data_IF_877131885446
#
_entry.id   IF_877131885446
#
_cell.length_a   1.000
_cell.length_b   1.000
_cell.length_c   1.000
_cell.angle_alpha   90.00
_cell.angle_beta   90.00
_cell.angle_gamma   90.00
#
_symmetry.space_group_name_H-M   'P 1'
#
loop_
_entity.id
_entity.type
_entity.pdbx_description
1 polymer ?
#
# COMPACT_ATOMS: atom_id res chain seq x y z
N UNK A 1 -6.74 -3.65 24.31
CA UNK A 1 -6.03 -2.35 25.02
C UNK A 1 -5.92 -1.45 23.47
N UNK A 2 -5.93 -0.19 23.38
CA UNK A 2 -6.17 0.88 22.07
C UNK A 2 -4.72 1.19 22.27
N UNK A 3 -4.12 0.23 21.34
CA UNK A 3 -2.36 1.18 20.82
C UNK A 3 -2.57 2.29 20.36
N UNK A 4 -2.22 3.23 20.85
CA UNK A 4 -1.87 4.99 20.37
C UNK A 4 -0.32 5.06 19.33
N UNK A 5 -0.62 5.13 18.33
CA UNK A 5 0.79 5.36 17.92
C UNK A 5 1.51 6.97 17.82
N UNK A 6 1.99 6.88 17.88
CA UNK A 6 3.21 8.25 17.98
C UNK A 6 4.19 8.32 16.78
N UNK A 7 4.08 9.06 15.93
CA UNK A 7 5.43 8.73 15.15
C UNK A 7 6.93 9.36 15.59
N UNK A 8 7.94 9.15 15.22
CA UNK A 8 8.87 10.10 16.23
C UNK A 8 9.26 11.17 15.64
N UNK A 9 9.65 12.10 16.27
CA UNK A 9 10.28 13.35 15.91
C UNK A 9 10.75 13.71 14.50
N UNK A 10 11.99 12.62 14.26
CA UNK A 10 12.30 13.22 12.98
C UNK A 10 12.28 12.14 11.70
N UNK A 11 10.90 11.72 11.26
CA UNK A 11 9.81 11.30 10.11
C UNK A 11 10.29 12.47 9.48
N UNK A 12 10.46 11.70 8.08
CA UNK A 12 10.50 12.80 6.84
C UNK A 12 9.73 12.24 5.84
N UNK A 13 8.88 10.87 6.59
CA UNK A 13 7.85 10.45 5.27
C UNK A 13 6.69 9.57 6.00
N UNK A 14 5.41 9.79 4.92
CA UNK A 14 4.76 9.07 5.48
C UNK A 14 4.15 7.89 4.26
N UNK A 15 4.01 6.41 4.89
CA UNK A 15 3.69 5.43 4.11
C UNK A 15 2.28 5.32 3.96
N UNK A 16 1.64 5.28 3.10
CA UNK A 16 -0.04 4.86 3.45
C UNK A 16 0.15 3.54 1.86
N UNK A 17 -0.30 2.18 2.64
CA UNK A 17 -0.82 1.11 1.70
C UNK A 17 -1.71 0.42 2.18
N UNK A 18 -2.73 0.26 0.76
CA UNK A 18 -3.68 -0.72 0.67
C UNK A 18 -3.47 -2.04 0.95
N UNK A 19 -4.36 -2.69 2.01
CA UNK A 19 -3.94 -4.28 1.93
C UNK A 19 -5.49 -4.53 1.10
N UNK A 20 -5.32 -5.37 0.10
CA UNK A 20 -5.91 -6.40 -0.69
C UNK A 20 -7.01 -7.08 0.01
N UNK A 21 -8.19 -7.09 0.30
CA UNK A 21 -8.61 -7.78 1.18
C UNK A 21 -9.95 -7.99 0.74
N UNK A 22 -9.93 -7.86 -0.70
CA UNK A 22 -11.15 -8.51 -1.19
C UNK A 22 -11.53 -9.66 -1.23
N UNK A 23 -12.67 -10.40 -0.18
CA UNK A 23 -13.24 -11.50 -0.05
C UNK A 23 -14.62 -11.79 0.40
N UNK A 24 -15.65 -10.60 -0.10
CA UNK A 24 -16.97 -11.09 0.36
C UNK A 24 -17.71 -12.08 -0.41
N UNK A 25 -17.84 -13.11 0.78
CA UNK A 25 -18.29 -14.49 0.76
C UNK A 25 -17.51 -15.73 0.86
N UNK A 26 -16.25 -15.93 1.34
CA UNK A 26 -15.61 -16.82 1.66
C UNK A 26 -15.30 -16.40 3.27
N UNK A 27 -15.22 -17.65 4.09
CA UNK A 27 -14.65 -17.64 5.38
C UNK A 27 -13.36 -17.25 5.90
N UNK A 28 -13.40 -16.83 7.02
CA UNK A 28 -11.65 -16.30 7.40
C UNK A 28 -10.28 -17.09 6.98
N UNK A 29 -10.70 -18.56 6.80
CA UNK A 29 -9.41 -19.30 6.01
C UNK A 29 -8.85 -19.09 4.72
N UNK A 30 -10.35 -18.57 3.61
CA UNK A 30 -9.84 -18.23 2.51
C UNK A 30 -9.30 -16.71 2.56
N UNK A 31 -9.28 -15.98 3.66
CA UNK A 31 -8.26 -14.47 3.39
C UNK A 31 -7.00 -15.20 3.98
N UNK A 32 -7.11 -15.45 4.75
CA UNK A 32 -5.55 -16.30 5.28
C UNK A 32 -4.83 -16.70 3.85
N UNK A 33 -5.23 -17.26 3.04
CA UNK A 33 -4.54 -17.90 1.52
C UNK A 33 -4.39 -16.92 0.66
N UNK A 34 -5.28 -16.22 0.65
CA UNK A 34 -5.44 -14.47 0.05
C UNK A 34 -4.27 -13.35 0.30
N UNK A 35 -3.77 -13.51 1.81
CA UNK A 35 -2.87 -12.70 1.98
C UNK A 35 -1.81 -13.32 1.59
N UNK A 36 -1.59 -14.53 2.21
CA UNK A 36 -0.47 -15.57 1.83
C UNK A 36 0.07 -15.38 0.34
N UNK A 37 -1.12 -15.72 -0.33
CA UNK A 37 -0.84 -15.43 -2.26
C UNK A 37 -0.38 -14.12 -2.04
N UNK A 38 -0.45 -13.09 -2.06
CA UNK A 38 -0.17 -11.81 -2.04
C UNK A 38 0.94 -11.50 -1.74
N UNK A 39 1.19 -12.53 -0.45
CA UNK A 39 2.82 -11.72 0.16
C UNK A 39 3.81 -13.32 0.10
N UNK A 40 3.56 -14.31 -0.31
CA UNK A 40 4.22 -15.66 0.13
C UNK A 40 4.48 -16.60 -0.63
N UNK A 41 3.98 -16.65 -2.02
CA UNK A 41 3.67 -18.37 -2.75
C UNK A 41 4.86 -18.52 -3.53
N UNK A 42 5.95 -19.53 -4.17
CA UNK A 42 6.23 -19.18 -5.00
C UNK A 42 5.82 -20.91 -5.85
N UNK A 43 5.96 -21.16 -6.91
CA UNK A 43 5.63 -22.24 -8.05
C UNK A 43 5.06 -23.09 -7.79
N UNK A 44 3.48 -22.33 -8.62
CA UNK A 44 3.41 -22.80 -10.21
C UNK A 44 1.91 -21.83 -11.07
N UNK A 45 1.81 -21.06 -10.17
CA UNK A 45 0.53 -19.70 -11.03
C UNK A 45 1.24 -18.02 -10.16
N UNK A 46 1.48 -17.15 -10.92
CA UNK A 46 2.13 -16.47 -10.91
C UNK A 46 1.11 -15.34 -10.51
N UNK A 47 1.16 -14.75 -8.79
CA UNK A 47 0.67 -13.67 -8.35
C UNK A 47 1.51 -13.77 -6.27
N UNK A 48 2.53 -14.05 -6.51
CA UNK A 48 3.44 -13.26 -5.46
C UNK A 48 3.89 -12.02 -5.93
N UNK A 49 4.28 -11.42 -4.89
CA UNK A 49 5.29 -9.29 -4.86
C UNK A 49 6.49 -10.27 -4.56
N UNK A 50 7.34 -10.55 -5.30
CA UNK A 50 8.48 -10.93 -4.86
C UNK A 50 9.36 -9.68 -3.86
N UNK A 51 10.08 -9.40 -2.63
CA UNK A 51 10.61 -8.76 -1.78
C UNK A 51 9.85 -7.80 -1.31
N UNK A 52 8.82 -8.07 -1.37
CA UNK A 52 7.23 -6.88 -0.47
C UNK A 52 8.04 -6.44 0.82
N UNK A 53 7.96 -7.72 1.64
CA UNK A 53 8.68 -7.33 3.14
C UNK A 53 9.94 -6.63 3.24
N UNK A 54 11.04 -7.10 2.78
CA UNK A 54 11.92 -6.07 2.33
C UNK A 54 11.63 -4.87 1.61
N UNK A 55 10.78 -4.67 0.87
CA UNK A 55 10.79 -3.07 0.75
C UNK A 55 9.95 -2.28 1.33
N UNK A 56 9.30 -2.75 2.03
CA UNK A 56 8.25 -2.25 3.23
C UNK A 56 9.06 -1.60 4.30
N UNK A 57 10.33 -2.50 4.29
CA UNK A 57 11.38 -2.21 5.98
C UNK A 57 11.64 -1.51 4.97
N UNK A 58 12.42 -1.41 4.15
CA UNK A 58 13.30 -0.48 3.29
C UNK A 58 12.79 0.94 3.74
N UNK A 59 11.45 1.02 3.23
CA UNK A 59 10.62 2.28 3.25
C UNK A 59 10.49 2.92 4.62
N UNK A 60 10.03 1.83 5.90
CA UNK A 60 10.11 2.10 7.41
C UNK A 60 11.80 2.32 7.67
N UNK A 61 12.77 1.85 7.45
CA UNK A 61 14.04 2.57 7.95
C UNK A 61 14.54 3.51 7.05
N UNK A 62 13.89 3.90 6.11
CA UNK A 62 14.57 5.31 5.14
C UNK A 62 15.55 5.25 4.41
N UNK A 63 16.05 6.49 3.89
CA UNK A 63 17.40 6.85 3.27
C UNK A 63 18.65 6.90 4.33
N UNK A 64 17.99 7.10 5.28
CA UNK A 64 19.52 7.19 6.49
C UNK A 64 18.90 5.50 7.28
N UNK A 65 18.36 4.64 7.40
CA UNK A 65 18.08 3.63 8.19
C UNK A 65 17.55 3.74 9.12
N UNK A 66 17.07 4.99 9.60
CA UNK A 66 16.52 4.98 11.29
C UNK A 66 15.76 6.00 11.25
N UNK A 67 14.82 6.54 10.41
CA UNK A 67 13.60 7.06 10.05
C UNK A 67 12.67 6.88 10.70
N UNK A 68 12.54 5.49 10.88
CA UNK A 68 11.13 4.29 11.67
C UNK A 68 9.81 5.12 11.23
N UNK A 69 9.48 5.81 10.17
CA UNK A 69 8.65 6.56 9.00
C UNK A 69 7.58 5.31 9.42
N UNK A 70 5.73 6.12 10.10
CA UNK A 70 5.12 5.57 9.68
C UNK A 70 4.38 4.73 8.18
N UNK A 71 3.95 3.99 8.57
CA UNK A 71 3.18 3.15 7.52
C UNK A 71 1.74 2.58 7.99
N UNK A 72 1.10 3.22 7.64
CA UNK A 72 -0.54 3.17 7.64
C UNK A 72 -0.98 2.08 6.84
N UNK A 73 -1.51 1.46 7.43
CA UNK A 73 -2.43 -0.14 6.38
C UNK A 73 -4.23 0.53 6.28
N UNK A 74 -4.25 0.33 4.95
CA UNK A 74 -6.10 0.31 4.42
C UNK A 74 -6.36 -0.44 4.29
N UNK A 75 -7.63 -1.04 5.03
CA UNK A 75 -8.16 -2.45 4.71
C UNK A 75 -9.74 -2.41 4.31
N UNK A 76 -10.50 -2.96 3.53
CA UNK A 76 -12.05 -3.04 3.39
C UNK A 76 -12.45 -4.63 3.92
N UNK A 77 -11.65 -4.80 4.66
CA UNK A 77 -12.09 -6.39 5.33
C UNK A 77 -12.63 -5.81 6.78
N UNK A 78 -13.50 -6.68 7.32
CA UNK A 78 -13.85 -6.42 8.90
C UNK A 78 -12.78 -6.44 9.84
N UNK A 79 -13.13 -5.70 10.83
CA UNK A 79 -12.12 -5.65 12.05
C UNK A 79 -11.81 -7.07 12.48
N UNK A 80 -12.79 -7.98 12.35
CA UNK A 80 -12.20 -9.32 12.89
C UNK A 80 -10.87 -10.16 12.29
N UNK A 81 -10.43 -9.41 11.75
CA UNK A 81 -9.30 -10.22 10.79
C UNK A 81 -7.50 -9.42 11.18
N UNK A 82 -7.83 -8.32 11.98
CA UNK A 82 -7.26 -7.26 12.74
C UNK A 82 -6.19 -8.25 13.31
N UNK A 83 -6.28 -9.21 14.42
CA UNK A 83 -5.33 -9.82 14.91
C UNK A 83 -4.45 -10.75 13.81
N UNK A 84 -5.04 -11.42 12.98
CA UNK A 84 -4.58 -12.29 11.52
C UNK A 84 -3.73 -11.44 10.86
N UNK A 85 -4.14 -10.14 10.29
CA UNK A 85 -3.22 -9.42 9.77
C UNK A 85 -1.63 -9.01 10.59
N UNK A 86 -1.82 -8.46 12.03
CA UNK A 86 -1.33 -7.82 13.07
C UNK A 86 -0.02 -9.55 12.83
N UNK A 87 -1.03 -10.31 13.49
CA UNK A 87 0.72 -11.86 13.34
C UNK A 87 0.99 -12.06 11.65
N UNK A 88 0.15 -12.00 11.01
CA UNK A 88 1.37 -12.08 9.63
C UNK A 88 1.93 -11.13 9.49
N UNK A 89 1.85 -9.69 9.45
CA UNK A 89 2.88 -8.74 9.40
C UNK A 89 4.00 -9.36 10.24
N UNK A 90 4.19 -9.47 11.14
CA UNK A 90 5.38 -10.21 12.33
C UNK A 90 5.65 -11.69 11.90
N UNK A 91 5.30 -12.05 11.14
CA UNK A 91 5.78 -13.83 10.82
C UNK A 91 6.71 -13.20 9.79
N UNK A 92 6.06 -12.46 9.07
CA UNK A 92 6.54 -12.16 7.82
C UNK A 92 8.05 -10.68 7.30
N UNK A 93 7.97 -10.36 8.90
CA UNK A 93 8.72 -9.02 9.31
C UNK A 93 8.13 -7.79 8.41
N UNK A 94 7.39 -7.83 8.09
CA UNK A 94 6.46 -6.85 7.86
C UNK A 94 6.32 -5.30 8.54
N UNK A 95 6.98 -4.32 8.79
CA UNK A 95 6.54 -3.19 10.22
C UNK A 95 5.13 -2.75 10.11
N UNK A 96 4.95 -3.89 11.57
CA UNK A 96 4.00 -3.47 12.26
C UNK A 96 3.16 -2.34 12.38
N UNK A 97 2.26 -1.70 11.63
CA UNK A 97 1.64 -0.73 11.97
C UNK A 97 0.37 0.03 12.10
N UNK A 98 -0.54 1.22 12.20
CA UNK A 98 -1.59 0.86 12.46
C UNK A 98 -2.04 0.88 11.08
N UNK A 99 -3.28 -0.26 11.26
CA UNK A 99 -4.82 -1.13 10.38
C UNK A 99 -5.52 -0.11 10.42
N UNK A 100 -5.80 0.73 9.27
CA UNK A 100 -7.23 1.21 9.24
C UNK A 100 -8.17 0.70 8.43
N UNK A 101 -9.48 0.04 8.77
CA UNK A 101 -10.50 -0.49 8.46
C UNK A 101 -11.52 0.87 8.04
N UNK A 102 -11.51 0.82 6.64
CA UNK A 102 -12.71 1.49 5.81
C UNK A 102 -14.00 0.59 6.34
N UNK A 103 -15.07 1.27 7.39
CA UNK A 103 -15.84 0.74 7.82
C UNK A 103 -17.27 0.65 6.53
N UNK A 104 -16.87 -0.71 6.60
CA UNK A 104 -18.46 -0.90 6.02
C UNK A 104 -19.64 -2.25 6.75
N UNK A 105 -20.34 -1.40 7.87
CA UNK A 105 -21.01 -2.27 8.68
C UNK A 105 -22.58 -1.16 8.75
N UNK A 106 -23.01 -0.03 7.87
CA UNK A 106 -23.41 0.70 7.62
C UNK A 106 -24.62 0.68 7.17
N UNK A 107 -25.23 -0.59 7.16
CA UNK A 107 -27.03 -0.65 6.32
C UNK A 107 -27.48 -0.10 7.87
N UNK A 108 -27.37 1.30 7.80
CA UNK A 108 -28.75 1.72 8.42
C UNK A 108 -29.95 1.66 7.82
N UNK A 109 -30.83 1.79 8.68
CA UNK A 109 -32.52 1.73 8.10
C UNK A 109 -32.63 3.14 7.31
N UNK A 110 -31.69 3.74 7.29
CA UNK A 110 -32.30 5.49 6.75
C UNK A 110 -31.09 5.66 5.67
N UNK A 111 -30.44 4.66 5.18
CA UNK A 111 -29.72 4.96 3.92
C UNK A 111 -29.38 3.35 3.10
N UNK A 112 -30.09 3.27 2.16
CA UNK A 112 -30.16 1.49 1.62
C UNK A 112 -29.20 1.75 0.33
N UNK A 113 -28.33 2.56 0.73
CA UNK A 113 -27.38 2.26 -0.35
C UNK A 113 -25.73 2.63 0.06
N UNK A 114 -24.51 1.76 -0.30
CA UNK A 114 -23.40 1.84 0.19
C UNK A 114 -22.65 3.13 -0.33
N UNK A 115 -22.32 4.00 0.51
CA UNK A 115 -21.35 4.78 -0.12
C UNK A 115 -19.81 4.16 -1.18
N UNK A 116 -19.66 4.58 -2.32
CA UNK A 116 -18.72 3.88 -3.16
C UNK A 116 -17.68 3.97 -2.53
N UNK A 117 -17.32 2.24 -2.11
CA UNK A 117 -16.15 2.15 -1.30
C UNK A 117 -15.18 3.16 -1.84
N UNK A 118 -14.91 3.68 -3.09
CA UNK A 118 -13.79 4.85 -3.37
C UNK A 118 -13.66 5.99 -2.69
N UNK A 119 -15.11 6.24 -2.56
CA UNK A 119 -15.15 7.52 -1.62
C UNK A 119 -14.65 7.79 -0.37
N UNK A 120 -14.93 6.49 0.17
CA UNK A 120 -14.25 6.21 2.07
C UNK A 120 -12.55 5.94 1.95
N UNK A 121 -12.50 4.99 0.87
CA UNK A 121 -10.94 5.07 0.61
C UNK A 121 -9.80 6.74 0.28
N UNK A 122 -10.80 7.29 -0.10
CA UNK A 122 -10.27 8.85 -0.76
C UNK A 122 -10.35 9.42 0.69
N UNK A 123 -11.62 9.73 1.43
CA UNK A 123 -11.64 9.96 3.09
C UNK A 123 -11.07 9.77 3.69
N UNK A 124 -10.44 8.35 4.16
CA UNK A 124 -9.65 7.70 4.91
C UNK A 124 -8.38 8.82 4.79
N UNK A 125 -8.11 8.56 3.13
CA UNK A 125 -6.32 8.61 2.98
C UNK A 125 -6.37 10.13 3.51
N UNK A 126 -6.89 11.27 2.72
CA UNK A 126 -7.10 12.62 3.03
C UNK A 126 -7.15 13.12 4.26
N UNK A 127 -7.98 12.08 4.87
CA UNK A 127 -8.03 12.84 6.50
C UNK A 127 -6.48 12.34 6.90
N UNK A 128 -5.72 11.12 6.77
CA UNK A 128 -4.54 10.72 7.11
C UNK A 128 -3.71 12.02 6.86
N UNK A 129 -3.47 12.28 5.26
CA UNK A 129 -3.13 13.29 5.03
C UNK A 129 -3.41 15.01 5.62
N UNK A 130 -4.44 14.94 6.82
CA UNK A 130 -4.78 16.29 7.10
C UNK A 130 -4.08 15.79 8.31
N UNK A 131 -3.62 14.93 8.74
CA UNK A 131 -3.44 14.76 10.23
C UNK A 131 -2.03 14.16 10.34
N UNK A 132 -1.05 14.39 9.45
CA UNK A 132 0.11 14.67 9.25
C UNK A 132 0.28 15.65 8.45
N UNK A 133 -0.23 16.86 8.55
CA UNK A 133 0.28 18.07 7.60
C UNK A 133 0.55 18.57 7.43
N UNK A 134 2.34 17.85 7.48
CA UNK A 134 3.35 18.82 6.81
C UNK A 134 4.68 17.70 6.44
N UNK A 135 3.92 15.97 6.34
CA UNK A 135 5.11 14.53 5.95
C UNK A 135 4.62 14.67 4.48
N UNK A 136 5.58 14.82 3.36
CA UNK A 136 5.12 13.95 2.51
C UNK A 136 4.92 12.63 2.35
N UNK A 137 3.72 11.95 1.37
CA UNK A 137 3.18 11.26 1.59
C UNK A 137 3.69 9.46 0.53
N UNK A 138 3.88 8.37 0.60
CA UNK A 138 3.62 7.49 -0.72
C UNK A 138 2.70 6.45 -0.29
N UNK A 139 2.08 6.72 -1.96
CA UNK A 139 1.37 5.69 -1.64
C UNK A 139 1.09 4.50 -2.22
N UNK A 140 0.66 3.56 -1.52
CA UNK A 140 1.15 2.11 -2.16
C UNK A 140 -0.05 1.11 -2.22
N UNK A 141 -0.86 0.64 -3.61
CA UNK A 141 -1.90 0.03 -3.99
C UNK A 141 -1.72 -0.96 -5.18
N UNK A 142 -2.52 -1.62 -5.26
CA UNK A 142 -2.88 -2.36 -6.29
C UNK A 142 -3.86 -2.16 -7.78
N UNK A 143 -3.61 -2.63 -8.93
CA UNK A 143 -4.45 -2.77 -10.23
C UNK A 143 -5.71 -3.19 -10.52
N UNK A 144 -5.82 -4.35 -9.59
CA UNK A 144 -7.15 -4.68 -9.50
C UNK A 144 -8.50 -3.82 -8.89
N UNK A 145 -7.75 -3.20 -7.99
CA UNK A 145 -9.07 -2.19 -7.05
C UNK A 145 -8.63 -0.90 -8.11
N UNK A 146 -9.45 0.24 -7.33
CA UNK A 146 -9.90 1.43 -7.61
C UNK A 146 -8.79 2.66 -7.65
N UNK A 147 -7.66 1.79 -6.94
CA UNK A 147 -6.56 2.46 -6.38
C UNK A 147 -5.75 3.56 -7.11
N UNK A 148 -5.85 3.20 -8.01
CA UNK A 148 -5.06 4.70 -9.47
C UNK A 148 -5.78 5.16 -9.16
N UNK A 149 -7.12 5.22 -9.60
CA UNK A 149 -8.24 6.35 -9.96
C UNK A 149 -8.33 7.35 -8.27
N UNK A 150 -8.38 6.11 -7.08
CA UNK A 150 -8.21 7.19 -6.00
C UNK A 150 -7.19 8.06 -5.84
N UNK A 151 -5.73 7.51 -5.91
CA UNK A 151 -4.35 8.17 -5.66
C UNK A 151 -4.16 9.04 -6.70
N UNK A 152 -4.63 8.76 -7.61
CA UNK A 152 -4.49 10.00 -8.76
C UNK A 152 -5.44 11.41 -8.64
N UNK A 153 -6.73 11.04 -7.99
CA UNK A 153 -7.85 12.20 -7.70
C UNK A 153 -6.53 12.78 -6.24
N UNK A 154 -6.39 11.90 -5.27
CA UNK A 154 -5.52 12.80 -4.10
C UNK A 154 -4.48 13.38 -4.45
N UNK A 155 -3.30 13.29 -5.52
CA UNK A 155 -2.63 13.53 -6.33
C UNK A 155 -2.76 15.28 -6.49
N UNK A 156 -3.89 15.01 -7.14
CA UNK A 156 -4.16 16.53 -8.04
C UNK A 156 -4.79 18.03 -6.85
N UNK A 157 -5.70 17.13 -5.70
CA UNK A 157 -6.02 18.18 -4.71
C UNK A 157 -5.23 18.26 -3.98
N UNK A 158 -4.23 17.48 -3.38
CA UNK A 158 -3.12 17.66 -2.16
C UNK A 158 -1.61 18.02 -3.49
N UNK A 159 -1.72 18.84 -4.32
CA UNK A 159 -0.63 19.15 -5.52
C UNK A 159 0.58 19.50 -4.26
N UNK A 160 1.75 18.09 -4.28
CA UNK A 160 2.91 18.63 -3.55
C UNK A 160 3.05 17.36 -2.63
N UNK A 161 2.33 16.97 -2.22
CA UNK A 161 2.06 16.03 -0.53
C UNK A 161 2.22 14.64 -0.88
N UNK A 162 1.83 14.08 -2.20
CA UNK A 162 1.89 12.66 -2.25
C UNK A 162 3.23 12.58 -3.57
N UNK A 163 4.67 12.27 -3.19
CA UNK A 163 5.65 11.89 -3.87
C UNK A 163 5.80 10.93 -4.82
N UNK A 164 5.19 9.51 -4.51
CA UNK A 164 5.38 8.67 -5.35
C UNK A 164 3.83 7.86 -5.21
N UNK A 165 3.19 7.40 -6.25
CA UNK A 165 2.24 5.96 -6.13
C UNK A 165 2.49 5.04 -6.58
N UNK A 166 3.01 3.79 -5.70
CA UNK A 166 3.06 2.55 -6.52
C UNK A 166 1.75 1.96 -6.77
N UNK A 167 1.54 0.93 -7.59
CA UNK A 167 0.32 0.33 -8.06
C UNK A 167 0.90 -1.11 -8.61
N UNK A 168 0.79 -2.04 -7.92
CA UNK A 168 1.22 -3.35 -7.94
C UNK A 168 0.52 -4.40 -9.03
N UNK A 169 0.82 -4.32 -9.66
CA UNK A 169 0.78 -5.42 -11.82
C UNK A 169 -0.13 -6.61 -10.57
N UNK A 170 -1.72 -6.38 -10.93
CA UNK A 170 -2.33 -7.75 -10.58
C UNK A 170 -2.40 -8.65 -11.45
N UNK A 171 -2.79 -8.03 -12.89
CA UNK A 171 -3.38 -8.82 -14.00
C UNK A 171 -2.73 -8.00 -15.24
N UNK A 172 -2.74 -8.76 -16.32
CA UNK A 172 -1.77 -8.04 -17.63
C UNK A 172 -2.96 -7.64 -18.27
N UNK A 173 -4.01 -6.79 -18.02
CA UNK A 173 -4.81 -6.48 -18.62
C UNK A 173 -4.61 -5.05 -19.76
N UNK A 174 -4.46 -5.42 -21.14
CA UNK A 174 -3.98 -4.40 -21.74
C UNK A 174 -4.87 -2.85 -21.84
N UNK A 175 -6.00 -3.49 -21.55
CA UNK A 175 -7.39 -2.05 -21.21
C UNK A 175 -6.77 -1.44 -20.21
N UNK A 176 -6.70 -1.72 -18.95
CA UNK A 176 -6.29 -1.68 -17.25
C UNK A 176 -5.17 -0.78 -17.38
N UNK A 177 -4.08 -1.29 -18.21
CA UNK A 177 -2.74 -0.66 -18.27
C UNK A 177 -2.59 0.66 -18.99
N UNK A 178 -3.62 0.41 -20.26
CA UNK A 178 -3.83 1.85 -20.62
C UNK A 178 -4.56 2.89 -19.56
N UNK A 179 -5.74 2.52 -19.05
CA UNK A 179 -6.23 3.61 -18.21
C UNK A 179 -5.43 3.85 -17.20
N UNK A 180 -4.59 3.24 -16.68
CA UNK A 180 -3.41 3.72 -15.56
C UNK A 180 -2.32 4.01 -16.36
N UNK A 181 -1.87 4.17 -17.46
CA UNK A 181 -1.29 4.95 -17.76
C UNK A 181 -1.98 6.62 -18.42
N UNK A 182 -3.17 6.29 -18.48
CA UNK A 182 -3.83 7.80 -18.76
C UNK A 182 -3.96 8.61 -17.99
N UNK A 183 -4.19 7.52 -16.66
CA UNK A 183 -4.06 8.61 -14.78
C UNK A 183 -2.34 9.20 -14.93
N UNK A 184 -1.40 8.44 -15.16
CA UNK A 184 -0.23 8.65 -15.14
C UNK A 184 0.50 10.03 -16.44
N UNK A 185 -0.38 10.07 -17.09
CA UNK A 185 -0.08 11.29 -18.23
C UNK A 185 -1.27 12.61 -17.67
N UNK A 186 -2.02 11.85 -16.48
CA UNK A 186 -2.79 13.13 -16.00
C UNK A 186 -2.64 13.95 -14.68
N UNK A 187 -1.36 13.82 -14.04
CA UNK A 187 -0.52 13.92 -12.67
C UNK A 187 0.89 14.15 -13.20
N UNK A 188 1.35 14.04 -14.72
CA UNK A 188 2.54 14.30 -15.47
C UNK A 188 3.19 15.79 -14.55
N UNK A 189 2.57 16.67 -14.68
CA UNK A 189 2.70 17.88 -13.85
C UNK A 189 3.02 18.44 -13.01
N UNK A 190 2.70 16.96 -12.31
CA UNK A 190 3.09 17.22 -10.73
C UNK A 190 4.36 16.78 -10.10
N UNK A 191 5.16 16.78 -9.06
CA UNK A 191 6.20 16.22 -8.73
C UNK A 191 6.04 15.06 -8.13
N UNK A 192 4.28 14.67 -8.33
CA UNK A 192 4.47 12.83 -8.28
C UNK A 192 4.25 11.75 -9.31
N UNK A 193 5.21 10.75 -9.27
CA UNK A 193 5.31 9.86 -10.17
C UNK A 193 4.53 8.46 -9.60
N UNK A 194 3.64 8.44 -10.44
CA UNK A 194 2.86 6.84 -10.87
C UNK A 194 3.83 5.76 -11.06
N UNK A 195 3.54 4.42 -10.45
CA UNK A 195 4.83 3.59 -11.22
C UNK A 195 3.87 2.43 -11.00
N UNK A 196 3.34 1.74 -11.99
CA UNK A 196 2.65 0.32 -12.38
C UNK A 196 3.77 -0.84 -12.15
N UNK A 197 3.88 -1.33 -11.18
CA UNK A 197 4.91 -2.15 -10.75
C UNK A 197 4.51 -3.82 -11.10
N UNK A 198 5.41 -4.94 -11.72
CA UNK A 198 5.07 -5.93 -11.60
C UNK A 198 5.94 -6.57 -10.15
N UNK A 199 6.71 -6.36 -9.60
CA UNK A 199 7.32 -6.43 -8.62
C UNK A 199 7.98 -5.56 -7.75
N UNK A 200 8.26 -6.15 -6.76
CA UNK A 200 9.01 -4.75 -5.23
C UNK A 200 10.03 -4.49 -5.94
N UNK A 201 11.20 -4.86 -6.82
CA UNK A 201 12.16 -4.51 -7.05
C UNK A 201 11.89 -2.99 -7.94
N UNK A 202 11.21 -3.29 -9.53
CA UNK A 202 10.64 -2.19 -9.89
C UNK A 202 10.46 -0.91 -8.98
N UNK A 203 9.46 -0.98 -8.13
CA UNK A 203 8.84 -0.04 -6.71
C UNK A 203 10.25 0.40 -5.95
N UNK A 204 11.43 -0.74 -5.74
CA UNK A 204 12.49 -0.17 -4.90
C UNK A 204 13.89 0.64 -5.60
N UNK A 205 13.79 0.03 -6.99
CA UNK A 205 14.75 1.21 -7.82
C UNK A 205 14.50 2.67 -7.66
N UNK A 206 12.61 2.58 -8.23
CA UNK A 206 12.11 4.31 -8.07
C UNK A 206 12.45 4.89 -6.57
N UNK A 207 12.00 4.24 -5.54
CA UNK A 207 12.39 5.24 -4.01
C UNK A 207 14.01 5.03 -4.10
N UNK A 208 14.88 4.29 -4.34
CA UNK A 208 15.95 4.61 -4.39
C UNK A 208 16.05 6.10 -5.25
N UNK A 209 16.03 6.09 -5.94
CA UNK A 209 16.53 7.11 -7.08
C UNK A 209 15.60 8.30 -6.13
N UNK A 210 14.77 8.42 -5.29
CA UNK A 210 13.98 9.44 -4.89
C UNK A 210 14.29 9.59 -3.70
N UNK A 211 14.97 9.02 -2.98
CA UNK A 211 15.86 9.28 -1.56
C UNK A 211 14.66 8.76 -0.65
N UNK A 212 13.72 7.98 -1.26
CA UNK A 212 12.50 6.67 0.53
C UNK A 212 13.58 5.99 0.30
N UNK A 213 14.19 5.60 0.02
CA UNK A 213 15.62 3.83 0.51
C UNK A 213 16.96 4.27 0.63
N UNK A 214 17.32 3.38 1.30
CA UNK A 214 19.08 3.89 1.18
C UNK A 214 19.14 2.66 -0.18
N UNK A 215 20.55 2.54 -0.46
CA UNK A 215 21.53 1.46 -1.42
C UNK A 215 21.30 -0.12 -0.78
N UNK A 216 21.13 0.09 0.46
CA UNK A 216 21.11 -1.24 1.56
C UNK A 216 19.82 -1.76 1.16
N UNK A 217 18.94 -0.79 1.35
CA UNK A 217 17.67 -1.22 1.43
C UNK A 217 17.37 -1.76 -0.15
N UNK A 218 17.63 -1.41 -0.88
CA UNK A 218 17.06 -1.84 -2.75
C UNK A 218 18.38 -3.32 -2.87
N UNK A 219 19.17 -3.21 -1.68
CA UNK A 219 19.81 -4.48 -2.14
C UNK A 219 18.95 -5.35 -1.36
N UNK A 220 18.79 -5.12 -0.72
CA UNK A 220 17.46 -5.95 0.95
C UNK A 220 16.60 -6.51 -0.49
N UNK A 221 15.89 -5.92 -0.81
CA UNK A 221 15.32 -5.91 -1.67
C UNK A 221 14.80 -7.23 -3.18
N UNK A 222 16.43 -6.91 -3.65
CA UNK A 222 16.97 -7.94 -4.50
C UNK A 222 17.65 -9.39 -4.08
N UNK A 223 17.72 -9.52 -2.80
CA UNK A 223 18.00 -10.77 -2.42
C UNK A 223 16.56 -11.30 -2.16
N UNK A 224 15.93 -11.10 -1.22
CA UNK A 224 14.43 -11.33 -1.60
C UNK A 224 13.40 -11.97 -2.16
N UNK A 225 13.58 -10.86 -3.23
CA UNK A 225 12.90 -10.88 -4.35
C UNK A 225 13.52 -12.44 -5.09
N UNK A 226 15.17 -12.22 -5.47
CA UNK A 226 15.58 -13.79 -5.48
C UNK A 226 15.22 -14.82 -4.87
N UNK A 227 15.37 -15.13 -3.80
CA UNK A 227 14.78 -15.92 -3.10
C UNK A 227 13.85 -16.60 -2.81
N UNK A 228 12.81 -15.71 -3.48
CA UNK A 228 10.99 -16.03 -3.77
C UNK A 228 11.06 -16.88 -5.43
N UNK A 229 12.03 -17.45 -5.92
CA UNK A 229 12.62 -17.54 -7.40
C UNK A 229 13.08 -18.57 -7.27
N UNK A 230 13.77 -19.34 -6.53
CA UNK A 230 14.55 -20.07 -6.36
C UNK A 230 13.64 -21.38 -5.27
#
# INVERSE_FOLDING_TARGET
>A
FTDVYIPPEDTDLLVISDIDDTVMYTGVANKLRMLYRLFVKPAHQRTAFPGVAAFYQALYVGESEAARRPILYVSRGPWSIYEMLEEFFQMNAIPVGPILFLREWGISWRRPWPRRAEEHKYALITRMLDLFEDLPCVLIGDSGQHDPEVYTRIVKEYPGRVKAVYIRRIDSQADRERAIEGLRQQIAHTDCELRLAADSMAMAEHARNRGFISESGLQAVRRDSRDDSD
#
